data_IF_621523021188
#
_entry.id   IF_621523021188
#
_cell.length_a   1.000
_cell.length_b   1.000
_cell.length_c   1.000
_cell.angle_alpha   90.00
_cell.angle_beta   90.00
_cell.angle_gamma   90.00
#
_symmetry.space_group_name_H-M   'P 1'
#
loop_
_entity.id
_entity.type
_entity.pdbx_description
1 polymer ?
#
# COMPACT_ATOMS: atom_id res chain seq x y z
N UNK A 1 8.00 21.99 -11.56
CA UNK A 1 9.29 21.64 -10.92
C UNK A 1 9.22 20.84 -9.94
N UNK A 2 9.83 19.55 -9.43
CA UNK A 2 9.65 18.41 -8.55
C UNK A 2 10.52 19.74 -7.58
N UNK A 3 10.65 19.92 -6.50
CA UNK A 3 11.76 20.16 -5.33
C UNK A 3 12.76 19.25 -5.00
N UNK A 4 13.93 19.59 -5.36
CA UNK A 4 14.99 18.54 -5.25
C UNK A 4 14.90 18.18 -3.36
N UNK A 5 15.24 17.03 -3.84
CA UNK A 5 14.98 16.32 -2.29
C UNK A 5 16.12 17.03 -1.41
N UNK A 6 16.32 17.45 -0.25
CA UNK A 6 17.36 18.06 0.51
C UNK A 6 17.39 16.87 1.67
N UNK A 7 18.38 16.01 1.44
CA UNK A 7 18.83 14.91 2.54
C UNK A 7 18.83 15.32 4.25
N UNK A 8 19.67 16.57 4.19
CA UNK A 8 19.45 17.09 5.86
C UNK A 8 18.07 17.40 6.01
N UNK A 9 17.37 17.77 5.73
CA UNK A 9 15.97 18.19 6.02
C UNK A 9 15.15 16.83 6.11
N UNK A 10 15.14 16.08 5.35
CA UNK A 10 14.70 14.65 5.53
C UNK A 10 15.03 14.14 6.30
N UNK A 11 16.45 13.95 6.62
CA UNK A 11 17.12 13.30 7.92
C UNK A 11 16.50 13.78 9.32
N UNK A 12 16.61 15.27 9.26
CA UNK A 12 15.83 16.22 10.46
C UNK A 12 14.32 16.14 10.49
N UNK A 13 13.33 15.68 9.56
CA UNK A 13 12.03 15.04 9.88
C UNK A 13 11.51 13.57 10.27
N UNK A 14 12.80 12.55 10.05
CA UNK A 14 13.30 11.55 10.61
C UNK A 14 13.70 11.08 12.27
N UNK A 15 14.63 12.28 12.09
CA UNK A 15 15.00 12.36 13.94
C UNK A 15 13.81 13.03 14.84
N UNK A 16 13.01 14.11 13.86
CA UNK A 16 11.89 14.42 15.03
C UNK A 16 11.00 12.92 14.98
N UNK A 17 10.72 11.58 14.29
CA UNK A 17 9.84 11.15 14.43
C UNK A 17 10.54 9.34 15.49
N UNK A 18 12.13 9.56 15.67
CA UNK A 18 12.80 8.63 16.57
C UNK A 18 12.45 9.16 18.02
N UNK A 19 11.71 9.43 18.68
CA UNK A 19 10.89 9.17 19.62
C UNK A 19 9.38 8.32 19.54
N UNK A 20 9.83 7.56 20.54
CA UNK A 20 8.11 7.00 20.91
C UNK A 20 6.71 7.68 21.88
N UNK A 21 7.48 8.71 21.94
CA UNK A 21 6.08 9.69 22.54
C UNK A 21 5.07 10.60 21.28
N UNK A 22 6.39 10.83 20.28
CA UNK A 22 6.26 11.86 19.33
C UNK A 22 4.53 10.65 18.19
N UNK A 23 6.11 9.51 17.92
CA UNK A 23 4.71 8.55 17.48
C UNK A 23 3.77 8.39 17.86
N UNK A 24 3.64 8.30 19.51
CA UNK A 24 2.39 8.33 20.15
C UNK A 24 1.04 9.47 19.80
N UNK A 25 1.71 10.53 19.92
CA UNK A 25 1.29 11.53 19.21
C UNK A 25 0.30 11.69 17.90
N UNK A 26 1.35 11.33 17.11
CA UNK A 26 1.00 10.87 15.41
C UNK A 26 -0.28 10.25 15.97
N UNK A 27 -0.46 8.85 16.63
CA UNK A 27 -1.28 7.63 16.50
C UNK A 27 -2.38 8.12 17.60
N UNK A 28 -2.67 8.99 18.57
CA UNK A 28 -3.09 9.93 19.15
C UNK A 28 -4.51 10.60 18.10
N UNK A 29 -3.73 11.41 17.63
CA UNK A 29 -4.27 12.12 16.42
C UNK A 29 -5.00 11.35 15.43
N UNK A 30 -4.29 10.52 14.64
CA UNK A 30 -5.10 9.80 13.68
C UNK A 30 -6.51 8.97 14.22
N UNK A 31 -6.67 8.96 15.44
CA UNK A 31 -7.82 8.78 15.96
C UNK A 31 -9.43 9.44 15.99
N UNK A 32 -9.01 10.65 16.32
CA UNK A 32 -10.09 11.87 15.62
C UNK A 32 -10.48 11.53 14.04
N UNK A 33 -9.63 11.15 13.42
CA UNK A 33 -10.28 10.82 11.88
C UNK A 33 -11.29 9.68 11.05
N UNK A 34 -11.16 9.00 12.70
CA UNK A 34 -11.98 7.86 12.31
C UNK A 34 -13.51 8.03 13.15
N UNK A 35 -13.49 9.07 13.84
CA UNK A 35 -14.81 8.82 14.48
C UNK A 35 -15.40 10.06 13.61
N UNK A 36 -15.35 10.73 12.92
CA UNK A 36 -15.94 11.60 11.80
C UNK A 36 -15.20 12.21 10.47
N UNK A 37 -16.18 12.64 10.01
CA UNK A 37 -15.49 13.50 8.37
C UNK A 37 -15.05 15.24 8.96
N UNK A 38 -14.90 15.77 10.64
CA UNK A 38 -14.51 16.99 11.07
C UNK A 38 -12.94 16.66 11.38
N UNK A 39 -11.80 16.89 10.70
CA UNK A 39 -10.49 17.15 10.67
C UNK A 39 -10.08 17.91 11.43
N UNK A 40 -10.98 18.62 12.46
CA UNK A 40 -10.17 19.74 13.75
C UNK A 40 -9.36 19.88 14.83
N UNK A 41 -9.28 17.86 14.60
CA UNK A 41 -8.09 17.45 15.52
C UNK A 41 -8.14 17.79 16.69
N UNK A 42 -7.18 17.60 17.92
CA UNK A 42 -7.25 17.56 19.49
C UNK A 42 -6.95 19.06 19.29
N UNK A 43 -7.66 19.35 20.76
CA UNK A 43 -6.88 20.33 21.93
C UNK A 43 -5.85 20.04 22.49
N UNK A 44 -5.09 21.02 23.09
CA UNK A 44 -3.96 20.89 23.77
C UNK A 44 -3.85 19.98 25.05
N UNK A 45 -4.79 19.77 25.89
CA UNK A 45 -5.79 19.13 27.08
C UNK A 45 -5.86 17.69 26.80
N UNK A 46 -6.81 17.91 25.74
CA UNK A 46 -7.36 16.53 24.85
C UNK A 46 -6.40 15.59 24.96
N UNK A 47 -5.30 16.22 24.00
CA UNK A 47 -3.73 15.43 23.12
C UNK A 47 -3.19 14.89 24.43
N UNK A 48 -2.60 15.78 25.15
CA UNK A 48 -1.84 15.31 26.28
C UNK A 48 -2.39 14.44 26.95
N UNK A 49 -3.72 14.27 27.30
CA UNK A 49 -4.54 13.18 28.18
C UNK A 49 -4.70 12.15 27.68
N UNK A 50 -4.98 12.01 26.46
CA UNK A 50 -4.51 10.86 24.80
C UNK A 50 -3.58 10.15 25.30
N UNK A 51 -1.98 10.80 25.07
CA UNK A 51 -0.75 10.61 25.47
C UNK A 51 -0.18 10.21 26.65
N UNK A 52 -0.96 10.24 27.63
CA UNK A 52 -1.07 10.12 29.50
C UNK A 52 0.49 10.76 29.63
N UNK A 53 0.78 11.93 29.59
CA UNK A 53 2.12 12.76 29.47
C UNK A 53 1.62 13.67 30.58
N UNK A 54 2.18 13.51 32.10
CA UNK A 54 2.03 14.58 33.55
C UNK A 54 2.99 15.36 33.19
N UNK A 55 3.54 15.91 32.52
CA UNK A 55 4.73 16.42 32.31
C UNK A 55 4.17 17.52 31.04
N UNK A 56 3.58 19.27 31.52
CA UNK A 56 3.00 20.07 30.37
C UNK A 56 4.75 20.57 29.52
N UNK A 57 5.62 20.79 30.08
CA UNK A 57 6.92 21.60 29.61
C UNK A 57 7.80 20.24 28.74
N UNK A 58 7.20 18.94 29.03
CA UNK A 58 7.88 18.01 28.33
C UNK A 58 6.71 17.73 26.98
N UNK A 59 5.72 17.75 27.62
CA UNK A 59 4.93 17.38 26.29
C UNK A 59 4.69 18.66 24.98
N UNK A 60 4.81 19.78 25.82
CA UNK A 60 5.18 20.79 24.82
C UNK A 60 6.49 20.68 23.79
N UNK A 61 7.46 20.29 24.48
CA UNK A 61 8.66 20.17 23.95
C UNK A 61 8.36 19.08 22.49
N UNK A 62 8.21 18.21 22.91
CA UNK A 62 7.88 16.99 22.00
C UNK A 62 6.32 17.42 20.48
N UNK A 63 5.56 18.34 21.09
CA UNK A 63 4.73 18.74 20.23
C UNK A 63 5.48 19.81 19.09
N UNK A 64 6.54 20.67 19.70
CA UNK A 64 6.83 21.65 18.49
C UNK A 64 8.17 21.22 18.21
N UNK A 65 8.85 20.04 18.03
CA UNK A 65 9.38 19.36 17.23
C UNK A 65 8.73 18.67 16.32
N UNK A 66 7.51 18.22 16.24
CA UNK A 66 6.40 18.02 15.53
C UNK A 66 5.89 18.98 14.41
N UNK A 67 5.49 20.07 15.15
CA UNK A 67 5.00 20.91 14.10
C UNK A 67 5.54 21.78 13.00
N UNK A 68 4.78 22.06 12.19
CA UNK A 68 4.89 22.13 10.55
C UNK A 68 5.17 20.93 9.62
N UNK A 69 6.27 19.82 10.47
CA UNK A 69 6.66 19.04 9.21
C UNK A 69 4.58 18.08 9.40
N UNK A 70 4.97 17.31 10.57
CA UNK A 70 3.69 16.56 10.97
C UNK A 70 2.46 16.85 11.56
N UNK A 71 2.71 17.86 11.98
CA UNK A 71 1.33 18.65 12.71
C UNK A 71 1.33 19.67 12.33
N UNK A 72 -0.32 20.31 12.22
CA UNK A 72 -0.61 21.67 12.76
C UNK A 72 -1.42 21.92 13.42
N UNK A 73 -1.29 23.54 13.45
CA UNK A 73 -1.99 24.44 14.53
C UNK A 73 -3.40 25.06 14.36
N UNK A 74 -4.43 24.66 14.35
CA UNK A 74 -5.43 25.64 13.80
C UNK A 74 -6.24 25.85 15.27
N UNK A 75 -6.68 27.35 15.70
CA UNK A 75 -7.69 27.62 16.75
C UNK A 75 -7.05 27.14 17.89
N UNK A 76 -5.95 26.72 18.26
CA UNK A 76 -5.62 26.05 19.42
C UNK A 76 -6.00 24.37 19.67
N UNK A 77 -6.49 23.88 18.52
CA UNK A 77 -6.19 21.86 17.82
C UNK A 77 -5.01 21.76 17.06
N UNK A 78 -4.31 21.09 17.41
CA UNK A 78 -3.66 19.92 16.74
C UNK A 78 -4.54 18.79 15.63
N UNK A 79 -3.53 18.92 14.19
CA UNK A 79 -4.14 17.73 13.77
C UNK A 79 -3.38 17.42 12.66
N UNK A 80 -3.17 16.16 12.10
CA UNK A 80 -1.82 15.91 11.64
C UNK A 80 -2.10 16.51 9.98
N UNK A 81 -1.04 16.97 9.44
CA UNK A 81 -0.33 17.40 8.27
C UNK A 81 -0.46 16.15 7.34
N UNK A 82 -0.39 16.51 5.86
CA UNK A 82 -0.32 15.13 4.80
C UNK A 82 0.75 14.27 5.20
N UNK A 83 2.08 14.65 5.38
CA UNK A 83 3.06 13.99 6.23
C UNK A 83 2.96 13.03 6.90
N UNK A 84 2.29 13.65 8.20
CA UNK A 84 1.88 12.80 9.54
C UNK A 84 0.73 11.92 9.20
N UNK A 85 -0.17 12.04 7.58
CA UNK A 85 -0.97 11.29 7.90
C UNK A 85 -0.42 10.28 7.21
N UNK A 86 0.04 9.96 6.13
CA UNK A 86 1.13 9.02 5.57
C UNK A 86 1.66 8.21 6.52
N UNK A 87 2.63 9.07 7.38
CA UNK A 87 3.20 8.15 8.79
C UNK A 87 2.70 7.51 9.50
N UNK A 88 1.28 7.77 9.59
CA UNK A 88 0.49 6.66 10.31
C UNK A 88 -0.06 5.91 9.50
N UNK A 89 -0.22 5.98 8.52
CA UNK A 89 -0.78 5.22 7.25
C UNK A 89 0.07 4.05 6.92
N UNK A 90 1.56 4.65 7.44
CA UNK A 90 2.72 3.34 7.27
C UNK A 90 2.83 2.40 8.84
N UNK A 91 2.34 3.04 9.51
CA UNK A 91 2.78 2.31 10.92
C UNK A 91 1.41 1.78 11.06
N UNK A 92 -0.29 2.07 10.65
CA UNK A 92 -1.31 1.12 10.61
C UNK A 92 -0.60 -0.29 9.57
N UNK A 93 -0.02 -0.08 8.43
CA UNK A 93 0.51 -1.18 7.22
C UNK A 93 1.43 -1.70 8.06
N UNK A 94 1.39 -1.93 9.37
CA UNK A 94 3.00 -2.67 9.74
C UNK A 94 4.27 -2.11 9.05
N UNK A 95 4.31 -1.41 8.40
CA UNK A 95 5.85 -0.92 7.10
C UNK A 95 7.00 -0.90 8.54
N UNK A 96 6.98 -0.03 9.50
CA UNK A 96 8.01 0.21 10.00
C UNK A 96 8.24 -1.04 11.67
N UNK A 97 7.18 -2.15 11.73
CA UNK A 97 6.83 -2.56 12.88
C UNK A 97 6.89 -4.13 12.62
N UNK A 98 6.07 -4.38 11.73
CA UNK A 98 6.46 -5.75 11.39
C UNK A 98 7.05 -6.96 11.42
N UNK A 99 7.24 -7.86 11.41
CA UNK A 99 8.05 -9.03 11.50
C UNK A 99 8.23 -9.35 10.05
N UNK A 100 9.37 -9.86 9.80
CA UNK A 100 9.65 -10.74 8.48
C UNK A 100 9.38 -12.52 8.68
N UNK A 101 8.31 -12.54 8.03
CA UNK A 101 7.47 -14.15 8.14
C UNK A 101 7.83 -14.41 6.72
N UNK A 102 8.65 -15.56 6.28
CA UNK A 102 8.19 -16.56 4.97
C UNK A 102 6.94 -17.69 5.47
N UNK A 103 6.28 -17.44 4.39
CA UNK A 103 4.95 -18.83 4.36
C UNK A 103 4.75 -19.05 3.17
N UNK A 104 4.82 -20.25 2.70
CA UNK A 104 4.45 -21.25 1.89
C UNK A 104 3.51 -22.03 1.61
N UNK A 105 2.71 -21.99 0.50
CA UNK A 105 1.63 -23.17 0.38
C UNK A 105 1.01 -22.80 -0.75
N UNK A 106 0.38 -24.10 -0.97
CA UNK A 106 -0.47 -24.28 -2.44
C UNK A 106 -1.45 -23.26 -2.20
N UNK A 107 -2.19 -22.86 -3.17
CA UNK A 107 -3.48 -22.06 -3.14
C UNK A 107 -4.53 -22.38 -4.07
N UNK A 108 -5.96 -21.94 -4.10
CA UNK A 108 -6.71 -22.69 -4.61
C UNK A 108 -6.98 -21.87 -5.88
N UNK A 109 -6.10 -21.36 -6.40
CA UNK A 109 -5.94 -21.29 -7.96
C UNK A 109 -4.80 -21.79 -8.68
N UNK A 110 -5.43 -22.03 -10.07
CA UNK A 110 -4.86 -22.24 -11.22
C UNK A 110 -4.32 -21.49 -11.82
N UNK A 111 -2.98 -22.65 -12.81
CA UNK A 111 -2.50 -21.38 -13.70
C UNK A 111 -3.40 -21.58 -15.02
N UNK A 112 -3.34 -20.33 -15.49
CA UNK A 112 -4.08 -19.98 -16.60
C UNK A 112 -3.27 -20.84 -17.92
N UNK A 113 -2.14 -21.22 -17.93
CA UNK A 113 -1.58 -21.39 -19.27
C UNK A 113 -1.72 -23.33 -19.16
N UNK A 114 -1.79 -24.08 -18.57
CA UNK A 114 -1.33 -25.30 -17.57
C UNK A 114 -2.41 -25.86 -16.92
N UNK A 115 -3.56 -25.10 -16.49
CA UNK A 115 -4.54 -25.59 -15.12
C UNK A 115 -4.01 -26.34 -13.85
N UNK A 116 -2.53 -26.21 -13.61
CA UNK A 116 -1.64 -26.43 -12.76
C UNK A 116 -1.85 -25.70 -11.53
N UNK A 117 -2.07 -26.10 -10.21
CA UNK A 117 -1.92 -25.85 -9.12
C UNK A 117 -1.24 -24.70 -8.59
N UNK A 118 -1.34 -23.26 -8.18
CA UNK A 118 -0.17 -22.70 -8.16
C UNK A 118 -0.21 -22.68 -6.50
N UNK A 119 1.75 -22.25 -6.59
CA UNK A 119 1.81 -22.27 -5.47
C UNK A 119 2.35 -20.30 -4.61
N UNK A 120 1.94 -20.23 -3.82
CA UNK A 120 2.20 -18.50 -3.16
C UNK A 120 2.92 -19.02 -2.07
N UNK A 121 4.49 -17.80 -2.10
CA UNK A 121 5.18 -17.53 -1.15
C UNK A 121 4.66 -16.12 -0.38
N UNK A 122 4.70 -15.98 0.75
CA UNK A 122 4.53 -14.47 1.39
C UNK A 122 6.07 -14.67 2.26
N UNK A 123 6.57 -13.45 1.76
CA UNK A 123 8.47 -13.30 2.35
C UNK A 123 8.30 -11.32 1.93
N UNK A 124 9.51 -11.18 3.36
CA UNK A 124 9.46 -9.85 2.99
C UNK A 124 8.90 -8.64 2.72
N UNK A 125 7.08 -9.21 2.85
CA UNK A 125 6.18 -7.55 2.53
C UNK A 125 6.28 -8.11 1.14
N UNK A 126 6.30 -8.99 0.09
CA UNK A 126 6.18 -9.33 -0.75
C UNK A 126 5.40 -11.03 -1.25
N UNK A 127 4.44 -11.06 -1.72
CA UNK A 127 3.89 -12.11 -2.24
C UNK A 127 4.29 -12.78 -3.44
N UNK A 128 4.70 -14.10 -3.74
CA UNK A 128 5.14 -14.36 -5.13
C UNK A 128 3.94 -15.32 -5.17
N UNK A 129 3.47 -15.51 -6.67
CA UNK A 129 3.01 -16.71 -6.85
C UNK A 129 3.20 -17.37 -8.13
N UNK A 130 3.75 -18.52 -8.02
CA UNK A 130 4.88 -19.33 -9.24
C UNK A 130 3.72 -20.93 -9.67
N UNK A 131 3.89 -20.92 -11.22
CA UNK A 131 3.85 -22.26 -11.54
C UNK A 131 4.59 -23.01 -11.45
N UNK A 132 4.73 -24.73 -10.86
CA UNK A 132 5.77 -25.62 -10.93
C UNK A 132 6.41 -25.60 -12.39
N UNK A 133 5.12 -25.36 -13.12
CA UNK A 133 5.91 -25.55 -15.09
C UNK A 133 6.88 -24.36 -15.88
N UNK A 134 5.81 -23.10 -14.82
CA UNK A 134 6.31 -21.85 -15.96
C UNK A 134 7.30 -20.88 -15.03
N UNK A 135 7.00 -21.25 -13.81
CA UNK A 135 7.87 -20.28 -12.86
C UNK A 135 6.96 -19.07 -12.03
N UNK A 136 7.48 -17.96 -12.16
CA UNK A 136 6.80 -16.85 -11.16
C UNK A 136 5.90 -16.02 -12.39
N UNK A 137 4.53 -16.38 -11.82
CA UNK A 137 3.38 -15.37 -12.54
C UNK A 137 3.00 -14.20 -11.96
N UNK A 138 2.96 -13.79 -10.43
CA UNK A 138 2.96 -12.96 -10.13
C UNK A 138 3.71 -12.48 -8.71
N UNK A 139 4.07 -11.43 -8.46
CA UNK A 139 4.56 -10.82 -7.66
C UNK A 139 3.85 -9.33 -7.23
N UNK A 140 4.15 -9.13 -5.93
CA UNK A 140 3.76 -8.06 -5.41
C UNK A 140 3.82 -7.28 -4.15
N UNK A 141 4.53 -6.58 -3.63
CA UNK A 141 4.72 -5.46 -2.46
C UNK A 141 3.47 -5.19 -1.86
N UNK A 142 3.36 -6.07 -0.77
CA UNK A 142 2.10 -5.80 0.36
C UNK A 142 2.85 -5.49 1.84
N UNK A 143 1.70 -4.44 2.57
CA UNK A 143 1.92 -4.04 3.95
C UNK A 143 1.78 -5.47 4.60
N UNK A 144 2.97 -5.42 5.30
CA UNK A 144 3.36 -6.41 6.62
C UNK A 144 1.90 -6.89 7.24
N UNK A 145 1.38 -5.70 7.45
CA UNK A 145 -0.25 -5.95 8.83
C UNK A 145 -1.37 -6.81 7.87
N UNK A 146 -1.40 -6.57 6.24
CA UNK A 146 -2.21 -7.19 5.72
C UNK A 146 -2.12 -9.09 5.83
N UNK A 147 -1.15 -9.38 6.71
CA UNK A 147 -0.68 -10.93 6.43
C UNK A 147 -1.69 -11.80 8.13
N UNK A 148 -1.79 -10.63 8.51
CA UNK A 148 -2.49 -11.00 10.13
C UNK A 148 -3.79 -11.25 9.98
N UNK A 149 -4.29 -12.89 10.14
CA UNK A 149 -5.31 -13.55 10.29
C UNK A 149 -6.03 -13.70 8.51
N UNK A 150 -5.27 -14.18 7.47
CA UNK A 150 -5.30 -14.61 6.47
C UNK A 150 -4.60 -15.14 6.15
N UNK A 151 -5.00 -16.35 4.97
CA UNK A 151 -4.02 -17.46 4.71
C UNK A 151 -3.59 -16.82 2.97
N UNK A 152 -3.06 -17.78 2.60
CA UNK A 152 -1.94 -17.30 1.58
C UNK A 152 -3.01 -17.46 0.13
N UNK A 153 -3.92 -18.17 0.28
CA UNK A 153 -5.03 -17.45 -0.88
C UNK A 153 -5.91 -16.72 -0.77
N UNK A 154 -6.66 -16.36 0.24
CA UNK A 154 -6.76 -14.79 0.72
C UNK A 154 -6.23 -13.61 0.56
N UNK A 155 -4.62 -13.88 0.43
CA UNK A 155 -3.70 -13.34 0.87
C UNK A 155 -3.77 -12.73 -1.11
N UNK A 156 -3.59 -13.62 -1.59
CA UNK A 156 -3.40 -13.43 -3.46
C UNK A 156 -4.32 -13.02 -3.72
N UNK A 157 -5.29 -13.46 -3.43
CA UNK A 157 -7.08 -12.53 -4.17
C UNK A 157 -7.01 -11.22 -3.71
N UNK A 158 -6.18 -10.81 -2.89
CA UNK A 158 -6.56 -9.31 -2.49
C UNK A 158 -5.06 -8.89 -3.29
N UNK A 159 -3.64 -9.34 -3.03
CA UNK A 159 -3.09 -8.86 -4.45
C UNK A 159 -3.67 -8.40 -5.24
N UNK A 160 -4.16 -9.94 -6.05
CA UNK A 160 -4.62 -9.47 -7.33
C UNK A 160 -5.68 -8.43 -7.57
N UNK A 161 -6.71 -8.21 -6.62
CA UNK A 161 -7.47 -7.23 -6.83
C UNK A 161 -6.43 -5.51 -6.42
N UNK A 162 -5.52 -5.77 -5.71
CA UNK A 162 -4.62 -4.41 -5.49
C UNK A 162 -4.23 -4.16 -7.07
N UNK A 163 -3.94 -5.83 -8.09
CA UNK A 163 -3.25 -5.43 -9.11
C UNK A 163 -4.08 -4.89 -10.07
N UNK A 164 -5.06 -5.07 -10.29
CA UNK A 164 -5.77 -4.44 -11.31
C UNK A 164 -6.75 -2.98 -10.85
N UNK A 165 -6.56 -2.68 -9.40
CA UNK A 165 -6.65 -1.37 -9.08
C UNK A 165 -5.39 -0.26 -9.72
N UNK A 166 -4.23 -1.12 -9.54
CA UNK A 166 -3.09 -0.33 -9.66
C UNK A 166 -2.96 -0.39 -11.50
N UNK A 167 -3.05 -0.99 -12.40
CA UNK A 167 -3.31 -1.07 -13.99
C UNK A 167 -4.11 0.15 -14.15
N UNK A 168 -5.94 0.30 -13.46
CA UNK A 168 -6.41 0.72 -13.44
C UNK A 168 -5.92 2.10 -13.74
N UNK A 169 -5.56 2.66 -12.27
CA UNK A 169 -4.79 3.96 -11.80
C UNK A 169 -3.44 3.87 -13.24
N UNK A 170 -2.74 3.54 -13.55
CA UNK A 170 -2.01 3.40 -14.52
C UNK A 170 -2.58 3.44 -16.28
N UNK A 171 -3.84 3.13 -16.40
CA UNK A 171 -4.33 3.50 -17.47
C UNK A 171 -5.04 4.75 -17.76
N UNK A 172 -4.65 5.43 -16.85
CA UNK A 172 -5.35 6.90 -16.70
C UNK A 172 -4.15 7.59 -16.32
N UNK A 173 -2.91 7.00 -16.61
CA UNK A 173 -1.89 8.34 -16.56
C UNK A 173 -0.94 8.45 -15.24
N UNK A 174 -1.87 7.58 -14.36
CA UNK A 174 -1.82 8.24 -12.80
C UNK A 174 -0.66 7.19 -11.70
N UNK A 175 0.59 7.83 -11.15
CA UNK A 175 0.95 6.78 -10.08
C UNK A 175 -0.01 6.33 -9.18
N UNK A 176 -0.12 4.94 -8.77
CA UNK A 176 -0.87 4.31 -7.77
C UNK A 176 0.02 4.62 -6.63
N UNK A 177 1.21 4.80 -6.24
CA UNK A 177 1.88 5.43 -5.22
C UNK A 177 2.43 6.69 -4.74
N UNK A 178 2.30 7.72 -6.11
CA UNK A 178 2.77 8.92 -5.73
C UNK A 178 2.14 10.13 -6.37
N UNK A 179 0.69 9.51 -7.03
CA UNK A 179 0.11 10.36 -8.01
C UNK A 179 0.66 11.22 -9.13
N UNK A 180 1.67 10.72 -9.35
CA UNK A 180 2.55 11.39 -10.46
C UNK A 180 2.03 10.80 -11.88
N UNK A 181 2.02 11.46 -12.83
CA UNK A 181 2.19 11.13 -13.88
C UNK A 181 3.39 10.34 -14.79
N UNK A 182 2.79 9.47 -15.39
CA UNK A 182 3.72 8.48 -16.37
C UNK A 182 4.81 9.35 -17.52
N UNK A 183 3.99 10.29 -17.95
CA UNK A 183 4.14 10.99 -18.85
C UNK A 183 3.76 10.50 -20.64
N UNK A 184 4.10 8.81 -20.79
CA UNK A 184 4.70 8.53 -21.26
C UNK A 184 4.51 6.51 -20.63
N UNK A 185 3.19 6.20 -20.01
CA UNK A 185 3.39 4.55 -19.89
C UNK A 185 3.45 4.10 -20.94
N UNK A 186 4.95 2.96 -20.66
CA UNK A 186 5.27 1.59 -21.90
C UNK A 186 4.47 0.80 -21.32
N UNK A 187 2.97 0.42 -21.75
CA UNK A 187 2.86 -0.73 -20.88
C UNK A 187 3.62 -2.17 -22.11
N UNK A 188 4.13 -2.80 -21.20
CA UNK A 188 4.53 -4.36 -22.39
C UNK A 188 3.52 -5.31 -21.91
N UNK A 189 2.33 -5.55 -23.20
CA UNK A 189 1.59 -6.35 -22.76
C UNK A 189 2.51 -7.78 -23.70
N UNK A 190 2.66 -8.74 -22.61
CA UNK A 190 3.77 -10.05 -23.47
C UNK A 190 2.07 -11.09 -23.76
N UNK A 191 1.49 -11.04 -24.35
CA UNK A 191 0.24 -12.14 -25.21
C UNK A 191 1.11 -13.39 -24.43
N UNK A 192 0.51 -14.30 -23.85
CA UNK A 192 0.70 -15.79 -23.71
C UNK A 192 0.16 -15.96 -25.10
N UNK A 193 1.68 -16.35 -25.68
CA UNK A 193 1.06 -17.09 -27.28
C UNK A 193 0.33 -18.08 -27.20
N UNK A 194 -1.10 -17.98 -27.33
CA UNK A 194 -2.24 -18.84 -27.57
C UNK A 194 -1.82 -19.07 -28.96
N UNK A 195 -1.91 -20.12 -29.70
CA UNK A 195 -1.92 -20.79 -30.95
C UNK A 195 -3.61 -20.50 -30.98
N UNK A 196 -3.35 -19.76 -32.38
CA UNK A 196 -5.01 -19.15 -32.72
C UNK A 196 -6.49 -18.68 -32.14
N UNK A 197 -6.78 -17.49 -32.17
CA UNK A 197 -8.05 -17.06 -31.70
C UNK A 197 -9.16 -17.74 -32.95
N UNK A 198 -9.42 -19.23 -32.42
CA UNK A 198 -11.30 -19.03 -32.39
C UNK A 198 -11.23 -18.41 -31.21
N UNK A 199 -12.45 -17.56 -31.30
CA UNK A 199 -13.19 -17.22 -30.79
C UNK A 199 -14.71 -17.41 -29.51
N UNK A 200 -13.43 -18.03 -28.77
CA UNK A 200 -14.09 -18.18 -26.99
C UNK A 200 -14.95 -17.14 -26.77
N UNK A 201 -16.61 -17.84 -26.59
CA UNK A 201 -17.31 -17.07 -25.81
C UNK A 201 -17.10 -17.40 -24.59
N UNK A 202 -16.09 -17.72 -24.12
CA UNK A 202 -15.81 -17.64 -22.70
C UNK A 202 -14.94 -16.40 -22.04
N UNK A 203 -14.53 -15.24 -21.77
CA UNK A 203 -14.13 -14.09 -21.28
C UNK A 203 -12.51 -14.46 -20.04
N UNK A 204 -11.97 -15.02 -20.79
CA UNK A 204 -10.36 -15.74 -20.60
C UNK A 204 -9.25 -15.24 -21.50
N UNK A 205 -8.98 -14.12 -21.38
CA UNK A 205 -8.14 -13.19 -21.47
C UNK A 205 -7.11 -13.61 -20.72
N UNK A 206 -6.00 -14.23 -20.10
CA UNK A 206 -4.98 -13.30 -19.13
C UNK A 206 -3.81 -12.57 -19.88
N UNK A 207 -3.80 -11.15 -19.59
CA UNK A 207 -3.06 -9.98 -20.14
C UNK A 207 -2.08 -9.82 -19.14
N UNK A 208 -0.61 -10.35 -19.80
CA UNK A 208 0.28 -9.78 -18.63
C UNK A 208 0.50 -8.84 -18.73
N UNK A 209 0.31 -7.98 -17.89
CA UNK A 209 0.61 -6.25 -17.80
C UNK A 209 1.91 -5.38 -16.70
N UNK A 210 3.34 -5.59 -17.29
CA UNK A 210 4.19 -5.14 -17.05
C UNK A 210 4.21 -3.63 -16.84
N UNK A 211 4.48 -2.49 -15.89
CA UNK A 211 4.74 -1.25 -16.12
C UNK A 211 5.95 -0.56 -16.14
N UNK A 212 7.22 0.04 -16.10
CA UNK A 212 7.92 0.74 -16.03
C UNK A 212 7.90 2.35 -15.94
N UNK A 213 8.27 2.83 -14.53
CA UNK A 213 8.29 4.17 -14.28
C UNK A 213 9.80 4.79 -14.49
N UNK A 214 9.84 5.31 -15.12
CA UNK A 214 11.45 6.32 -15.40
C UNK A 214 11.29 6.42 -14.03
N UNK A 215 12.77 6.43 -13.47
CA UNK A 215 13.44 6.20 -12.51
C UNK A 215 13.30 7.54 -11.57
N UNK A 216 12.99 9.16 -12.74
CA UNK A 216 13.27 10.18 -11.82
C UNK A 216 12.22 10.74 -11.11
N UNK A 217 11.18 9.85 -10.80
CA UNK A 217 9.94 10.11 -9.73
C UNK A 217 9.06 8.96 -8.88
N UNK A 218 9.36 7.78 -9.65
CA UNK A 218 9.13 6.73 -8.40
C UNK A 218 10.22 5.48 -8.86
N UNK A 219 10.60 4.69 -7.67
CA UNK A 219 11.52 3.48 -7.96
C UNK A 219 10.03 2.29 -8.24
N UNK A 220 9.16 2.59 -8.40
CA UNK A 220 8.23 0.85 -8.58
C UNK A 220 8.31 0.31 -9.94
N UNK A 221 9.14 -0.99 -10.07
CA UNK A 221 8.56 -1.60 -11.27
C UNK A 221 7.76 -2.03 -11.21
N UNK A 222 6.29 -2.53 -12.12
CA UNK A 222 5.64 -3.53 -11.56
C UNK A 222 6.02 -4.99 -12.82
N UNK A 223 6.33 -5.94 -12.46
CA UNK A 223 6.12 -7.30 -13.27
C UNK A 223 4.70 -7.81 -13.01
N UNK A 224 3.63 -7.89 -12.93
CA UNK A 224 2.38 -8.56 -12.34
C UNK A 224 1.91 -8.74 -14.23
N UNK A 225 1.39 -10.36 -13.87
CA UNK A 225 0.25 -10.78 -14.66
C UNK A 225 -0.95 -10.98 -13.94
N UNK A 226 -1.76 -10.11 -13.43
CA UNK A 226 -2.89 -10.46 -13.37
C UNK A 226 -3.91 -11.75 -14.11
N UNK A 227 -4.17 -12.54 -12.70
CA UNK A 227 -4.66 -13.48 -12.75
C UNK A 227 -6.08 -13.42 -12.64
N UNK A 228 -6.93 -13.47 -13.91
CA UNK A 228 -8.42 -13.20 -13.93
C UNK A 228 -9.35 -14.70 -13.56
N UNK A 229 -9.57 -14.58 -12.41
CA UNK A 229 -10.58 -15.62 -11.96
C UNK A 229 -11.74 -14.93 -11.56
N UNK A 230 -12.69 -14.79 -11.81
CA UNK A 230 -13.71 -14.43 -11.92
C UNK A 230 -15.08 -15.93 -11.96
N UNK A 231 -15.37 -16.33 -11.58
CA UNK A 231 -16.32 -17.03 -10.98
C UNK A 231 -17.61 -16.60 -10.63
N UNK A 232 -18.47 -15.64 -11.84
CA UNK A 232 -19.14 -14.48 -11.43
C UNK A 232 -20.96 -15.17 -11.03
N UNK A 233 -20.50 -16.20 -10.05
CA UNK A 233 -21.96 -16.78 -10.14
C UNK A 233 -22.68 -16.23 -8.82
N UNK A 234 -22.11 -15.73 -7.52
CA UNK A 234 -22.83 -15.93 -6.70
C UNK A 234 -22.23 -14.65 -5.65
N UNK A 235 -22.84 -13.01 -5.84
CA UNK A 235 -23.28 -12.46 -5.24
C UNK A 235 -23.96 -11.43 -5.85
N UNK A 236 -25.21 -11.39 -6.41
CA UNK A 236 -26.38 -9.95 -6.51
C UNK A 236 -26.17 -9.14 -4.90
N UNK A 237 -25.54 -8.19 -5.05
CA UNK A 237 -25.98 -6.92 -3.61
C UNK A 237 -26.46 -6.17 -5.18
N UNK A 238 -27.82 -6.34 -4.84
CA UNK A 238 -28.73 -5.13 -5.52
C UNK A 238 -28.70 -3.69 -4.94
N UNK A 239 -28.73 -2.85 -5.35
CA UNK A 239 -28.51 -1.13 -5.00
C UNK A 239 -29.05 -0.97 -3.86
#
# INVERSE_FOLDING_TARGET
>A
MCGENNPEEIAASFSALANPVRVRILLALAETRQSNWDHRGMSYSDLRSAVNIGDGGRFNYHLNELRGSFLRSDDGNYSLTSAGSRVVDEIYAETFSGKERRVSETVNWTCPSDGEQLEATFENGVITVSCPTHGVLFDMWLPLGIAHGRDLDELFAWANRRALWYLESVSWDVCPHCAGSFNTPVIDTACVEENQPELLEDEQESVVTGCRVPPVQCLVSYSSVPVRAYSAADHRVSP
#
